data_IF_024712416795
#
_entry.id   IF_024712416795
#
_cell.length_a   1.000
_cell.length_b   1.000
_cell.length_c   1.000
_cell.angle_alpha   90.00
_cell.angle_beta   90.00
_cell.angle_gamma   90.00
#
_symmetry.space_group_name_H-M   'P 1'
#
loop_
_entity.id
_entity.type
_entity.pdbx_description
1 polymer ?
#
# COMPACT_ATOMS: atom_id res chain seq x y z
N UNK A 1 6.52 43.43 -24.39
CA UNK A 1 5.36 43.10 -23.63
C UNK A 1 5.33 41.81 -22.92
N UNK A 2 5.47 42.36 -21.01
CA UNK A 2 5.40 41.11 -20.54
C UNK A 2 3.68 40.66 -20.24
N UNK A 3 3.47 39.39 -20.34
CA UNK A 3 2.26 38.95 -20.43
C UNK A 3 2.24 38.80 -18.64
N UNK A 4 1.20 39.56 -18.47
CA UNK A 4 0.53 39.22 -17.26
C UNK A 4 -0.47 38.53 -17.36
N UNK A 5 -0.17 37.22 -16.94
CA UNK A 5 -1.05 36.44 -16.53
C UNK A 5 -2.29 36.69 -15.40
N UNK A 6 -3.71 36.71 -15.56
CA UNK A 6 -4.39 37.75 -14.54
C UNK A 6 -4.15 36.69 -13.34
N UNK A 7 -3.97 37.62 -11.95
CA UNK A 7 -3.82 37.06 -10.56
C UNK A 7 -4.80 35.50 -10.40
N UNK A 8 -6.11 36.02 -11.66
CA UNK A 8 -6.71 34.61 -10.84
C UNK A 8 -6.54 33.15 -12.02
N UNK A 9 -5.84 33.65 -12.80
CA UNK A 9 -5.12 32.16 -13.64
C UNK A 9 -3.92 31.78 -12.68
N UNK A 10 -3.36 32.95 -12.27
CA UNK A 10 -2.21 32.40 -11.12
C UNK A 10 -2.67 31.63 -9.98
N UNK A 11 -4.19 31.93 -9.32
CA UNK A 11 -4.09 31.48 -8.36
C UNK A 11 -5.01 30.15 -8.83
N UNK A 12 -5.62 29.91 -10.01
CA UNK A 12 -6.33 28.62 -10.17
C UNK A 12 -4.83 27.88 -10.97
N UNK A 13 -3.92 27.97 -11.44
CA UNK A 13 -2.81 27.01 -11.58
C UNK A 13 -2.07 26.69 -10.07
N UNK A 14 -2.10 27.74 -9.19
CA UNK A 14 -1.23 26.98 -7.71
C UNK A 14 -2.53 25.96 -7.22
N UNK A 15 -3.93 26.33 -7.21
CA UNK A 15 -4.77 25.09 -6.92
C UNK A 15 -4.63 24.18 -7.62
N UNK A 16 -4.82 24.39 -8.50
CA UNK A 16 -4.67 22.65 -9.79
C UNK A 16 -3.24 21.84 -9.38
N UNK A 17 -2.45 23.03 -9.46
CA UNK A 17 -0.68 22.36 -8.88
C UNK A 17 -0.79 21.59 -7.25
N UNK A 18 -1.51 22.36 -6.44
CA UNK A 18 -1.52 21.74 -5.03
C UNK A 18 -2.73 20.88 -5.01
N UNK A 19 -3.45 20.47 -5.68
CA UNK A 19 -4.83 19.37 -5.70
C UNK A 19 -4.08 18.32 -6.37
N UNK A 20 -3.23 18.34 -7.60
CA UNK A 20 -2.72 17.23 -8.03
C UNK A 20 -1.44 17.04 -7.41
N UNK A 21 -0.64 17.40 -6.73
CA UNK A 21 0.26 17.05 -5.78
C UNK A 21 -0.24 16.14 -4.34
N UNK A 22 -1.55 16.62 -4.15
CA UNK A 22 -1.87 15.85 -2.63
C UNK A 22 -2.77 14.58 -3.32
N UNK A 23 -3.30 14.75 -4.70
CA UNK A 23 -3.86 13.12 -5.36
C UNK A 23 -2.36 11.99 -5.78
N UNK A 24 -0.86 12.91 -6.36
CA UNK A 24 -0.41 12.18 -6.79
C UNK A 24 0.55 11.99 -5.11
N UNK A 25 0.44 12.20 -4.35
CA UNK A 25 1.39 12.10 -2.90
C UNK A 25 -0.35 11.12 -2.42
N UNK A 26 -1.38 10.85 -2.06
CA UNK A 26 -1.87 9.92 -1.70
C UNK A 26 -2.39 8.51 -2.36
N UNK A 27 -1.72 8.61 -3.95
CA UNK A 27 -2.25 7.60 -5.07
C UNK A 27 -0.30 6.50 -4.70
N UNK A 28 0.61 7.54 -4.39
CA UNK A 28 1.74 7.18 -4.19
C UNK A 28 1.95 6.31 -2.92
N UNK A 29 1.56 6.76 -2.13
CA UNK A 29 1.03 6.28 -0.61
C UNK A 29 0.21 4.74 -0.44
N UNK A 30 -0.76 4.93 -1.22
CA UNK A 30 -1.07 3.57 -1.43
C UNK A 30 -0.68 2.78 -2.39
N UNK A 31 -0.10 3.69 -3.56
CA UNK A 31 0.82 2.65 -3.96
C UNK A 31 1.75 1.34 -3.53
N UNK A 32 2.47 2.33 -2.02
CA UNK A 32 3.61 1.79 -1.61
C UNK A 32 3.02 1.18 -0.11
N UNK A 33 1.56 0.71 -0.10
CA UNK A 33 0.77 0.02 1.15
C UNK A 33 1.46 -1.43 0.78
N UNK A 34 2.04 -2.38 1.96
CA UNK A 34 1.97 -3.65 1.68
C UNK A 34 0.82 -4.08 1.77
N UNK A 35 0.36 -5.42 1.08
CA UNK A 35 -0.61 -6.15 0.71
C UNK A 35 0.07 -7.21 0.82
N UNK A 36 -0.43 -8.40 2.00
CA UNK A 36 -0.95 -9.43 2.21
C UNK A 36 -1.51 -10.43 1.22
N UNK A 37 -0.84 -11.32 0.30
CA UNK A 37 -1.73 -12.06 -0.71
C UNK A 37 -2.52 -13.25 0.43
N UNK A 38 -4.04 -13.26 -0.47
CA UNK A 38 -4.83 -14.83 0.20
C UNK A 38 -3.93 -15.54 0.35
N UNK A 39 -3.60 -16.23 1.13
CA UNK A 39 -2.43 -17.83 1.15
C UNK A 39 -3.19 -18.60 2.27
N UNK A 40 -3.29 -20.17 2.16
CA UNK A 40 -3.88 -21.18 3.02
C UNK A 40 -2.97 -21.69 3.45
N UNK A 41 -2.73 -21.70 5.25
CA UNK A 41 -1.69 -22.62 5.47
C UNK A 41 -2.06 -23.09 6.62
N UNK A 42 -1.67 -24.04 7.13
CA UNK A 42 -2.05 -25.08 8.65
C UNK A 42 -1.41 -24.44 9.65
N UNK A 43 -1.75 -23.89 10.70
CA UNK A 43 -1.39 -23.59 12.04
C UNK A 43 -1.92 -24.39 12.87
N UNK A 44 -0.90 -25.22 13.72
CA UNK A 44 -1.63 -26.24 14.88
C UNK A 44 -0.79 -24.84 16.23
N UNK A 45 -2.10 -24.33 16.66
CA UNK A 45 -2.13 -24.00 17.87
C UNK A 45 -3.52 -24.17 19.26
N UNK A 46 -2.19 -24.54 20.41
CA UNK A 46 -3.81 -25.39 21.33
C UNK A 46 -4.30 -23.86 22.53
N UNK A 47 -3.74 -22.34 22.28
CA UNK A 47 -3.01 -21.47 22.82
C UNK A 47 -4.58 -20.64 22.81
N UNK A 48 -4.78 -19.56 23.75
CA UNK A 48 -6.04 -18.65 23.90
C UNK A 48 -5.81 -17.24 22.46
N UNK A 49 -6.36 -16.65 22.37
CA UNK A 49 -6.95 -16.19 21.16
C UNK A 49 -5.62 -14.77 20.88
N UNK A 50 -4.50 -14.15 21.61
CA UNK A 50 -3.80 -13.77 21.62
C UNK A 50 -2.39 -14.75 20.97
N UNK A 51 -2.37 -16.01 21.69
CA UNK A 51 -1.03 -16.97 21.00
C UNK A 51 -2.07 -17.11 19.82
N UNK A 52 -2.64 -17.50 19.54
CA UNK A 52 -3.33 -18.00 18.30
C UNK A 52 -3.10 -17.03 17.37
N UNK A 53 -3.23 -15.45 17.46
CA UNK A 53 -2.54 -14.47 16.67
C UNK A 53 -1.30 -14.70 16.41
N UNK A 54 -0.22 -14.52 17.19
CA UNK A 54 1.03 -15.26 17.46
C UNK A 54 1.61 -15.80 16.42
N UNK A 55 0.58 -17.35 16.98
CA UNK A 55 0.85 -18.73 15.89
C UNK A 55 0.86 -18.40 14.51
N UNK A 56 -0.61 -17.93 14.41
CA UNK A 56 -1.00 -17.41 13.06
C UNK A 56 -0.02 -16.21 11.98
N UNK A 57 0.92 -15.61 12.88
CA UNK A 57 1.68 -14.83 12.41
C UNK A 57 3.29 -15.36 12.09
N UNK A 58 3.48 -16.48 12.49
CA UNK A 58 4.77 -17.28 12.54
C UNK A 58 4.35 -18.50 11.73
N UNK A 59 2.89 -18.74 11.63
CA UNK A 59 3.02 -20.21 10.46
C UNK A 59 2.78 -18.85 9.39
N UNK A 60 2.38 -17.92 9.08
CA UNK A 60 2.63 -17.20 7.82
C UNK A 60 4.09 -17.16 7.76
N UNK A 61 5.22 -16.48 8.45
CA UNK A 61 6.47 -15.96 8.06
C UNK A 61 7.23 -17.55 7.32
N UNK A 62 6.77 -18.68 8.37
CA UNK A 62 7.32 -19.84 7.97
C UNK A 62 6.62 -20.44 6.42
N UNK A 63 5.31 -19.74 6.28
CA UNK A 63 4.65 -20.70 5.14
C UNK A 63 5.40 -19.84 3.53
N UNK A 64 5.79 -18.57 4.02
CA UNK A 64 6.54 -17.62 3.15
C UNK A 64 7.80 -18.70 2.53
N UNK A 65 8.56 -18.45 3.85
CA UNK A 65 9.73 -18.78 3.73
C UNK A 65 10.17 -20.42 3.24
N UNK A 66 9.08 -21.05 3.12
CA UNK A 66 9.15 -22.24 2.69
C UNK A 66 8.59 -22.44 1.08
N UNK A 67 8.24 -21.43 0.56
CA UNK A 67 7.55 -20.97 -0.87
C UNK A 67 6.07 -21.23 -0.96
N UNK A 68 5.52 -21.77 -0.19
CA UNK A 68 3.99 -22.28 0.29
C UNK A 68 2.75 -20.55 0.00
N UNK A 69 3.86 -19.95 0.58
CA UNK A 69 2.81 -18.49 0.40
C UNK A 69 3.46 -17.85 -0.45
N UNK A 70 3.16 -16.25 -1.00
CA UNK A 70 4.00 -15.29 -1.67
C UNK A 70 4.12 -14.36 -0.90
N UNK A 71 5.34 -13.92 -0.33
CA UNK A 71 5.43 -12.63 0.34
C UNK A 71 4.74 -11.49 0.53
N UNK A 72 5.16 -10.86 1.30
CA UNK A 72 3.60 -9.49 0.95
C UNK A 72 4.86 -8.75 0.52
N UNK A 73 3.51 -8.13 -0.48
CA UNK A 73 4.48 -6.77 -1.52
C UNK A 73 3.66 -5.84 -1.28
N UNK A 74 3.82 -4.45 -2.54
CA UNK A 74 3.85 -3.16 -2.48
C UNK A 74 2.58 -3.51 -3.65
N UNK A 75 1.25 -2.94 -3.04
CA UNK A 75 -0.18 -2.71 -4.04
C UNK A 75 0.23 -2.67 -5.60
N UNK A 76 1.00 -1.49 -5.62
CA UNK A 76 1.63 -1.86 -7.29
C UNK A 76 1.66 -2.76 -7.85
N UNK A 77 1.91 -3.57 -7.21
CA UNK A 77 2.56 -5.07 -8.19
C UNK A 77 1.12 -5.28 -8.91
N UNK A 78 0.21 -5.41 -8.32
CA UNK A 78 -0.84 -5.87 -9.33
C UNK A 78 -1.65 -4.96 -10.11
N UNK A 79 -0.72 -3.59 -10.06
CA UNK A 79 -1.17 -2.76 -11.58
C UNK A 79 0.08 -2.77 -12.78
N UNK A 80 0.96 -4.00 -12.79
CA UNK A 80 2.10 -4.18 -13.28
C UNK A 80 1.71 -5.16 -14.25
N UNK A 81 0.50 -6.37 -14.45
CA UNK A 81 -0.12 -7.28 -15.31
C UNK A 81 0.56 -8.34 -14.91
#
# INVERSE_FOLDING_TARGET
>A
MISQIPDDTRRLLLVACTATALAAGALGAFAAQSVRPSCSYVVFSLGSGAEQEEAMERGYWQAVGSGECAPPHARWQFWRG
#
